data_IF_422587143203
#
_entry.id   IF_422587143203
#
_cell.length_a   1.000
_cell.length_b   1.000
_cell.length_c   1.000
_cell.angle_alpha   90.00
_cell.angle_beta   90.00
_cell.angle_gamma   90.00
#
_symmetry.space_group_name_H-M   'P 1'
#
loop_
_entity.id
_entity.type
_entity.pdbx_description
1 polymer ?
#
# COMPACT_ATOMS: atom_id res chain seq x y z
N UNK A 1 -23.12 -39.42 8.31
CA UNK A 1 -23.03 -38.36 9.23
C UNK A 1 -21.87 -37.18 8.50
N UNK A 2 -22.57 -36.47 8.18
CA UNK A 2 -21.72 -35.22 7.42
C UNK A 2 -21.86 -33.93 7.99
N UNK A 3 -20.67 -33.56 8.51
CA UNK A 3 -20.63 -32.68 9.69
C UNK A 3 -20.11 -31.54 8.22
N UNK A 4 -21.63 -30.62 8.56
CA UNK A 4 -21.24 -29.43 8.02
C UNK A 4 -20.61 -28.36 8.77
N UNK A 5 -19.60 -28.16 8.56
CA UNK A 5 -18.73 -26.78 8.94
C UNK A 5 -19.22 -25.69 8.80
N UNK A 6 -19.75 -25.07 10.06
CA UNK A 6 -20.11 -23.50 10.05
C UNK A 6 -18.93 -22.54 9.70
N UNK A 7 -20.03 -21.52 9.28
CA UNK A 7 -19.19 -20.47 9.10
C UNK A 7 -18.55 -19.73 10.21
N UNK A 8 -16.83 -19.58 10.43
CA UNK A 8 -16.72 -18.85 11.63
C UNK A 8 -16.89 -17.28 10.94
N UNK A 9 -18.03 -17.20 12.01
CA UNK A 9 -18.19 -15.97 12.04
C UNK A 9 -16.61 -15.13 12.99
N UNK A 10 -15.81 -13.89 11.71
CA UNK A 10 -15.12 -12.94 12.42
C UNK A 10 -15.74 -11.81 13.35
N UNK A 11 -15.35 -11.89 14.49
CA UNK A 11 -15.96 -11.20 15.28
C UNK A 11 -15.36 -9.68 14.68
N UNK A 12 -16.24 -8.20 14.52
CA UNK A 12 -16.25 -7.48 13.51
C UNK A 12 -15.48 -6.71 14.82
N UNK A 13 -14.28 -6.39 14.42
CA UNK A 13 -13.10 -5.56 15.66
C UNK A 13 -13.05 -4.42 14.70
N UNK A 14 -13.16 -3.44 15.47
CA UNK A 14 -12.77 -1.72 14.40
C UNK A 14 -10.81 -1.61 15.01
N UNK A 15 -10.09 -2.46 14.02
CA UNK A 15 -8.91 -2.22 14.50
C UNK A 15 -8.13 -2.34 13.03
N UNK A 16 -6.70 -2.15 13.32
CA UNK A 16 -5.52 -2.64 12.52
C UNK A 16 -5.10 -3.62 13.11
N UNK A 17 -4.95 -4.96 12.39
CA UNK A 17 -3.95 -5.86 12.71
C UNK A 17 -2.78 -6.41 11.50
N UNK A 18 -1.63 -7.16 11.97
CA UNK A 18 -0.79 -7.81 11.49
C UNK A 18 -0.84 -8.97 11.25
N UNK A 19 -0.86 -9.52 10.18
CA UNK A 19 -0.70 -10.65 9.93
C UNK A 19 0.50 -11.65 9.34
N UNK A 20 1.00 -12.48 9.92
CA UNK A 20 2.17 -12.82 8.47
C UNK A 20 1.92 -14.16 8.50
N UNK A 21 2.81 -14.61 7.19
CA UNK A 21 2.90 -15.88 6.10
C UNK A 21 3.35 -17.02 7.01
N UNK A 22 3.10 -18.12 6.73
CA UNK A 22 3.55 -19.73 7.96
C UNK A 22 5.25 -19.56 7.40
N UNK A 23 5.93 -18.86 6.71
CA UNK A 23 7.32 -18.06 6.82
C UNK A 23 7.91 -17.19 6.91
N UNK A 24 6.82 -16.39 7.50
CA UNK A 24 7.17 -14.67 7.75
C UNK A 24 7.55 -13.56 7.03
N UNK A 25 7.86 -13.99 5.62
CA UNK A 25 7.75 -13.34 4.44
C UNK A 25 7.19 -12.33 4.05
N UNK A 26 5.48 -12.86 4.11
CA UNK A 26 4.68 -11.80 3.48
C UNK A 26 4.11 -11.17 5.33
N UNK A 27 3.92 -9.94 5.53
CA UNK A 27 3.17 -9.37 6.34
C UNK A 27 1.79 -8.46 5.78
N UNK A 28 1.08 -9.07 5.95
CA UNK A 28 -0.83 -8.34 5.36
C UNK A 28 -0.86 -7.34 6.89
N UNK A 29 -1.00 -6.53 6.54
CA UNK A 29 -1.82 -5.16 7.29
C UNK A 29 -3.33 -5.14 7.09
N UNK A 30 -3.83 -5.36 8.44
CA UNK A 30 -6.16 -5.56 7.56
C UNK A 30 -6.51 -4.57 8.33
N UNK A 31 -6.86 -3.40 7.35
CA UNK A 31 -7.64 -2.37 8.26
C UNK A 31 -9.36 -3.07 8.11
N UNK A 32 -10.08 -3.59 9.36
CA UNK A 32 -11.47 -3.84 9.76
C UNK A 32 -12.22 -3.03 10.41
N UNK A 33 -12.98 -1.85 9.24
CA UNK A 33 -14.14 -1.16 10.11
C UNK A 33 -15.13 -1.44 9.04
N UNK A 34 -15.30 -2.87 8.38
CA UNK A 34 -16.23 -3.11 7.47
C UNK A 34 -17.84 -2.61 7.51
N UNK A 35 -18.37 -2.36 8.95
CA UNK A 35 -19.51 -2.12 9.41
C UNK A 35 -19.76 -0.55 8.91
N UNK A 36 -18.07 0.27 8.89
CA UNK A 36 -18.26 2.30 8.31
C UNK A 36 -17.50 1.99 7.16
N UNK A 37 -18.03 0.87 6.20
CA UNK A 37 -16.90 0.78 4.66
C UNK A 37 -15.19 1.45 5.23
N UNK A 38 -14.98 0.99 5.67
CA UNK A 38 -13.38 1.14 6.38
C UNK A 38 -13.06 2.71 6.27
N UNK A 39 -14.18 3.57 6.18
CA UNK A 39 -13.95 4.96 6.74
C UNK A 39 -12.69 5.17 8.37
N UNK A 40 -11.49 5.39 8.14
CA UNK A 40 -10.67 6.01 8.97
C UNK A 40 -10.86 6.92 9.93
N UNK A 41 -10.82 6.91 11.14
CA UNK A 41 -10.64 7.68 12.25
C UNK A 41 -8.93 7.75 12.75
N UNK A 42 -9.34 8.55 13.67
CA UNK A 42 -7.81 8.86 14.31
C UNK A 42 -7.24 7.86 15.02
N UNK A 43 -8.07 6.97 15.42
CA UNK A 43 -7.41 5.61 16.17
C UNK A 43 -7.09 4.73 15.00
N UNK A 44 -7.99 4.46 14.37
CA UNK A 44 -7.17 3.49 12.90
C UNK A 44 -5.77 3.90 12.57
N UNK A 45 -6.01 5.48 12.13
CA UNK A 45 -4.69 6.40 11.74
C UNK A 45 -3.22 5.84 12.50
N UNK A 46 -3.65 5.91 13.95
CA UNK A 46 -2.93 5.62 14.84
C UNK A 46 -2.33 4.42 15.02
N UNK A 47 -2.77 3.33 14.71
CA UNK A 47 -2.89 2.05 14.90
C UNK A 47 -2.73 1.11 13.50
N UNK A 48 -2.59 2.09 12.45
CA UNK A 48 -1.79 1.84 10.93
C UNK A 48 -0.62 2.18 10.87
N UNK A 49 -0.39 3.46 11.66
CA UNK A 49 1.35 4.15 12.08
C UNK A 49 1.99 2.74 13.07
N UNK A 50 0.99 2.14 13.71
CA UNK A 50 1.71 1.06 14.81
C UNK A 50 2.18 0.01 14.14
N UNK A 51 0.96 -0.54 13.10
CA UNK A 51 1.57 -1.97 12.27
C UNK A 51 2.52 -1.10 11.04
N UNK A 52 2.04 -0.43 10.23
CA UNK A 52 3.86 0.19 9.57
C UNK A 52 5.41 -0.35 10.20
N UNK A 53 5.13 0.28 11.39
CA UNK A 53 6.40 0.24 12.71
C UNK A 53 6.55 -1.35 12.36
N UNK A 54 5.84 -1.95 13.15
CA UNK A 54 5.73 -3.24 13.94
C UNK A 54 6.23 -4.37 12.39
N UNK A 55 5.87 -4.01 10.97
CA UNK A 55 6.31 -4.47 9.71
C UNK A 55 7.68 -4.33 9.67
N UNK A 56 8.16 -2.61 9.59
CA UNK A 56 9.43 -2.28 9.43
C UNK A 56 10.70 -2.50 10.40
N UNK A 57 10.25 -3.52 11.39
CA UNK A 57 10.69 -3.96 12.57
C UNK A 57 11.31 -5.38 12.20
N UNK A 58 10.43 -6.13 11.01
CA UNK A 58 9.69 -7.56 11.46
C UNK A 58 10.98 -8.19 10.14
N UNK A 59 11.16 -8.78 10.09
CA UNK A 59 11.88 -9.90 8.89
C UNK A 59 10.74 -10.33 7.91
N UNK A 60 9.85 -9.69 7.75
CA UNK A 60 8.81 -9.28 6.85
C UNK A 60 9.91 -8.89 5.05
N UNK A 61 9.53 -9.55 3.99
CA UNK A 61 9.99 -9.43 2.78
C UNK A 61 9.17 -8.80 1.60
N UNK A 62 8.11 -8.38 2.23
CA UNK A 62 6.70 -8.28 1.48
C UNK A 62 5.98 -7.66 2.30
N UNK A 63 5.24 -6.63 2.28
CA UNK A 63 4.06 -5.99 3.07
C UNK A 63 2.77 -5.98 2.24
N UNK A 64 1.47 -6.08 2.48
CA UNK A 64 0.27 -6.35 2.10
C UNK A 64 -0.58 -5.42 2.72
N UNK A 65 -1.29 -4.53 2.08
CA UNK A 65 -2.68 -3.73 3.20
C UNK A 65 -3.84 -4.43 2.08
N UNK A 66 -4.45 -4.70 2.96
CA UNK A 66 -5.86 -5.07 3.06
C UNK A 66 -7.06 -4.57 3.86
N UNK A 67 -8.01 -4.58 3.58
CA UNK A 67 -9.10 -4.28 4.23
C UNK A 67 -10.40 -5.34 4.59
N UNK A 68 -11.07 -5.50 5.80
CA UNK A 68 -12.37 -5.78 6.20
C UNK A 68 -13.46 -5.83 4.72
N UNK A 69 -14.56 -6.69 5.14
CA UNK A 69 -15.81 -6.66 4.33
C UNK A 69 -15.77 -7.47 2.73
N UNK A 70 -16.50 -6.71 1.92
CA UNK A 70 -16.62 -7.30 0.68
C UNK A 70 -17.07 -5.62 -0.32
N UNK A 71 -16.22 -5.86 -1.54
CA UNK A 71 -16.24 -4.51 -2.20
C UNK A 71 -15.85 -3.32 -1.88
N UNK A 72 -15.55 -3.12 -0.97
CA UNK A 72 -15.11 -1.67 -0.14
C UNK A 72 -13.55 -1.68 0.08
N UNK A 73 -12.38 -1.16 -0.51
CA UNK A 73 -11.52 -1.06 0.28
C UNK A 73 -11.51 -0.17 1.45
N UNK A 74 -11.67 1.03 0.90
CA UNK A 74 -11.71 2.25 2.11
C UNK A 74 -12.34 3.42 1.51
N UNK A 75 -13.42 3.78 1.85
CA UNK A 75 -14.30 5.40 1.68
C UNK A 75 -13.76 6.28 2.30
N UNK A 76 -11.98 6.71 2.90
CA UNK A 76 -11.87 7.69 3.73
C UNK A 76 -11.67 8.29 4.90
N UNK A 77 -11.35 9.41 5.15
CA UNK A 77 -11.83 9.62 6.37
C UNK A 77 -13.43 9.68 7.05
N UNK A 78 -13.41 9.41 8.31
CA UNK A 78 -14.78 9.54 9.10
C UNK A 78 -15.11 10.62 8.72
N UNK A 79 -16.48 11.18 8.47
CA UNK A 79 -16.54 12.64 8.34
C UNK A 79 -17.54 12.88 9.47
N UNK A 80 -18.12 12.25 10.32
CA UNK A 80 -17.82 12.38 11.54
C UNK A 80 -17.29 12.86 12.67
N UNK A 81 -15.75 12.41 12.43
CA UNK A 81 -15.02 12.30 13.07
C UNK A 81 -14.46 13.76 13.15
N UNK A 82 -14.24 14.64 11.71
CA UNK A 82 -13.30 15.62 11.52
C UNK A 82 -14.32 16.76 11.41
N UNK A 83 -15.53 16.70 11.23
CA UNK A 83 -16.80 18.44 10.92
C UNK A 83 -16.96 18.86 12.87
N UNK A 84 -16.42 18.33 13.45
CA UNK A 84 -16.06 19.18 14.91
C UNK A 84 -15.24 19.51 15.08
N UNK A 85 -13.94 19.62 14.27
CA UNK A 85 -12.49 20.04 14.84
C UNK A 85 -12.51 21.27 14.39
N UNK A 86 -11.82 22.05 15.17
CA UNK A 86 -11.49 23.43 14.94
C UNK A 86 -10.51 23.35 14.13
N UNK A 87 -10.26 24.81 13.18
CA UNK A 87 -9.36 24.74 12.31
C UNK A 87 -7.51 24.40 12.86
N UNK A 88 -7.26 24.70 13.99
CA UNK A 88 -6.22 23.99 14.69
C UNK A 88 -6.25 22.80 14.94
N UNK A 89 -7.21 22.29 15.53
CA UNK A 89 -7.50 20.46 15.49
C UNK A 89 -7.50 20.14 14.33
N UNK A 90 -8.07 20.29 12.89
CA UNK A 90 -7.83 20.06 11.52
C UNK A 90 -6.45 19.68 11.17
N UNK A 91 -5.79 21.01 11.55
CA UNK A 91 -4.04 21.04 11.33
C UNK A 91 -3.45 20.04 11.83
N UNK A 92 -3.32 20.27 13.33
CA UNK A 92 -2.16 19.34 14.40
C UNK A 92 -2.59 17.79 14.57
N UNK A 93 -4.27 18.10 14.99
CA UNK A 93 -4.18 16.40 14.85
C UNK A 93 -4.76 15.80 13.64
N UNK A 94 -5.71 15.82 12.97
CA UNK A 94 -6.09 15.53 12.02
C UNK A 94 -5.58 15.02 10.65
N UNK A 95 -5.02 16.05 9.93
CA UNK A 95 -3.96 15.95 9.22
C UNK A 95 -2.65 15.25 9.13
N UNK A 96 -2.14 15.88 10.08
CA UNK A 96 -0.62 15.68 10.84
C UNK A 96 -0.35 13.79 11.63
N UNK A 97 -2.11 13.45 11.77
CA UNK A 97 -1.91 11.63 12.41
C UNK A 97 -2.06 11.18 11.19
N UNK A 98 -2.59 11.39 10.01
CA UNK A 98 -3.46 10.63 8.61
C UNK A 98 -1.68 10.84 7.68
N UNK A 99 -1.27 12.31 7.46
CA UNK A 99 0.21 12.55 7.11
C UNK A 99 1.19 10.91 7.68
N UNK A 100 1.01 10.78 9.26
CA UNK A 100 1.89 9.84 9.63
C UNK A 100 1.85 8.29 9.75
N UNK A 101 0.93 8.10 9.40
CA UNK A 101 0.25 7.13 9.33
C UNK A 101 0.65 6.29 7.46
N UNK A 102 0.65 7.58 6.41
CA UNK A 102 0.60 6.70 5.35
C UNK A 102 2.44 7.27 4.74
N UNK A 103 3.26 8.14 5.49
CA UNK A 103 4.48 8.22 5.23
C UNK A 103 4.83 7.04 5.90
N UNK A 104 4.61 6.32 7.09
CA UNK A 104 5.15 5.22 7.75
C UNK A 104 4.90 4.03 6.93
N UNK A 105 3.88 4.05 6.12
CA UNK A 105 3.47 2.92 5.26
C UNK A 105 4.30 3.01 4.00
N UNK A 106 4.43 4.35 3.45
CA UNK A 106 5.35 4.74 2.31
C UNK A 106 7.10 4.69 2.18
N UNK A 107 7.53 4.98 3.77
CA UNK A 107 8.45 4.28 3.83
C UNK A 107 8.90 3.38 4.61
N UNK A 108 8.25 2.20 4.65
CA UNK A 108 9.15 0.63 4.37
C UNK A 108 10.07 0.41 3.44
N UNK A 109 10.33 -0.25 4.20
CA UNK A 109 11.71 -0.87 3.00
C UNK A 109 11.35 -1.80 2.41
N UNK A 110 10.17 -2.51 3.45
CA UNK A 110 9.65 -3.82 2.28
C UNK A 110 9.01 -3.24 1.20
N UNK A 111 8.84 -3.96 -0.14
CA UNK A 111 7.90 -3.19 -0.87
C UNK A 111 6.50 -3.72 -0.16
N UNK A 112 5.59 -2.57 -0.92
CA UNK A 112 3.65 -2.83 -0.41
C UNK A 112 3.06 -3.10 -1.43
N UNK A 113 2.31 -3.70 -1.06
CA UNK A 113 1.15 -3.78 -1.93
C UNK A 113 -0.30 -3.64 -1.48
N UNK A 114 -0.72 -2.67 -2.17
CA UNK A 114 -2.67 -2.32 -1.40
C UNK A 114 -3.08 -3.27 -2.76
N UNK A 115 -4.58 -3.68 -2.17
CA UNK A 115 -5.15 -4.87 -2.81
C UNK A 115 -6.54 -3.59 -2.96
N UNK A 116 -6.76 -3.53 -3.70
CA UNK A 116 -8.04 -3.12 -4.15
C UNK A 116 -9.33 -3.62 -4.60
N UNK A 117 -9.80 -4.02 -4.02
CA UNK A 117 -11.39 -5.03 -4.08
C UNK A 117 -12.24 -4.52 -4.70
N UNK A 118 -12.48 -3.01 -4.57
CA UNK A 118 -13.54 -2.06 -4.58
C UNK A 118 -13.11 -0.97 -4.29
N UNK A 119 -14.58 0.17 -3.63
CA UNK A 119 -14.29 1.11 -3.62
C UNK A 119 -13.55 1.77 -2.95
N UNK A 120 -12.26 2.49 -3.33
CA UNK A 120 -10.88 3.48 -2.92
C UNK A 120 -11.72 5.32 -2.93
N UNK A 121 -11.67 5.49 -1.99
CA UNK A 121 -12.55 7.16 -2.31
C UNK A 121 -11.39 8.07 -1.21
N UNK A 122 -11.03 8.51 -1.65
CA UNK A 122 -10.52 9.95 -1.10
C UNK A 122 -9.34 9.81 0.29
N UNK A 123 -9.50 9.32 1.29
CA UNK A 123 -8.34 8.76 2.14
C UNK A 123 -8.04 7.35 1.89
N UNK A 124 -9.15 6.80 1.59
CA UNK A 124 -9.06 5.17 0.83
C UNK A 124 -8.17 5.06 -0.31
N UNK A 125 -8.31 6.38 -1.31
CA UNK A 125 -7.56 6.12 -2.67
C UNK A 125 -5.89 6.52 -1.68
N UNK A 126 -5.88 7.49 -0.92
CA UNK A 126 -4.33 8.08 -0.26
C UNK A 126 -4.02 6.82 0.06
N UNK A 127 -4.38 6.30 1.05
CA UNK A 127 -3.86 4.86 1.66
C UNK A 127 -3.28 3.94 0.64
N UNK A 128 -3.98 3.56 -0.36
CA UNK A 128 -3.60 2.75 -1.40
C UNK A 128 -2.68 3.49 -2.30
N UNK A 129 -2.32 4.42 -2.50
CA UNK A 129 -1.50 5.95 -3.26
C UNK A 129 -0.30 5.52 -2.42
N UNK A 130 -0.01 5.49 -0.89
CA UNK A 130 1.03 5.52 0.25
C UNK A 130 1.51 4.07 0.24
N UNK A 131 1.39 2.58 -0.49
CA UNK A 131 1.76 1.58 -0.94
C UNK A 131 2.83 1.78 -2.57
N UNK A 132 3.59 0.59 -2.73
CA UNK A 132 4.39 1.16 -4.23
C UNK A 132 3.44 0.67 -5.25
N UNK A 133 2.54 -0.64 -4.83
CA UNK A 133 2.23 -1.00 -5.39
C UNK A 133 0.54 -1.14 -5.64
N UNK A 134 -0.46 -1.46 -6.74
CA UNK A 134 -1.88 -1.13 -6.51
C UNK A 134 -2.11 -2.62 -7.17
N UNK A 135 -3.09 -3.67 -7.13
CA UNK A 135 -3.61 -4.76 -7.46
C UNK A 135 -5.04 -4.26 -7.29
N UNK A 136 -5.83 -3.87 -8.39
CA UNK A 136 -6.99 -3.69 -8.60
C UNK A 136 -8.34 -3.98 -8.90
N UNK A 137 -9.54 -4.68 -8.10
CA UNK A 137 -10.27 -4.98 -9.26
C UNK A 137 -11.06 -4.75 -10.25
N UNK A 138 -11.17 -4.94 -11.69
CA UNK A 138 -11.53 -4.18 -12.59
C UNK A 138 -12.73 -3.23 -11.98
N UNK A 139 -14.17 -3.95 -11.08
CA UNK A 139 -15.11 -3.51 -10.73
C UNK A 139 -14.82 -2.31 -9.96
N UNK A 140 -13.62 -1.97 -9.09
CA UNK A 140 -13.37 -1.27 -8.34
C UNK A 140 -13.47 0.21 -9.13
N UNK A 141 -13.51 1.17 -7.78
CA UNK A 141 -13.56 2.87 -8.48
C UNK A 141 -12.99 3.25 -7.18
N UNK A 142 -12.22 4.07 -7.88
CA UNK A 142 -11.14 4.83 -7.45
C UNK A 142 -11.83 6.43 -7.72
N UNK A 143 -11.12 7.62 -6.60
CA UNK A 143 -11.19 9.06 -6.60
C UNK A 143 -11.01 9.92 -5.36
N UNK A 144 -10.90 11.27 -5.31
CA UNK A 144 -10.66 11.53 -4.78
C UNK A 144 -11.82 12.99 -4.93
N UNK A 145 -12.77 12.89 -4.28
CA UNK A 145 -13.52 13.21 -4.04
C UNK A 145 -14.00 14.88 -3.10
N UNK A 146 -12.71 15.07 -2.36
CA UNK A 146 -12.79 15.60 -1.08
C UNK A 146 -13.59 17.27 -1.32
N UNK A 147 -12.83 17.33 -2.82
CA UNK A 147 -13.27 19.11 -3.48
C UNK A 147 -14.81 19.36 -2.93
N UNK A 148 -15.83 18.19 -3.22
CA UNK A 148 -17.31 18.12 -3.28
C UNK A 148 -18.17 18.24 -1.42
N UNK A 149 -17.08 18.28 -0.70
CA UNK A 149 -17.27 18.29 0.61
C UNK A 149 -16.81 19.70 1.01
N UNK A 150 -16.56 20.58 0.32
CA UNK A 150 -15.74 21.58 0.49
C UNK A 150 -13.80 21.67 1.06
N UNK A 151 -13.40 20.28 0.71
CA UNK A 151 -12.07 20.15 1.72
C UNK A 151 -11.16 19.98 0.32
N UNK A 152 -10.15 19.23 0.51
CA UNK A 152 -8.83 18.83 -0.21
C UNK A 152 -8.53 17.52 0.02
N UNK A 153 -7.68 16.44 -0.76
CA UNK A 153 -7.01 15.20 -0.63
C UNK A 153 -5.89 15.76 0.79
N UNK A 154 -6.00 15.60 1.70
CA UNK A 154 -5.32 15.54 2.79
C UNK A 154 -4.25 14.71 3.79
N UNK A 155 -4.45 13.72 3.22
CA UNK A 155 -3.11 12.67 3.80
C UNK A 155 -2.04 12.39 2.32
N UNK A 156 -2.21 13.21 1.34
CA UNK A 156 -0.50 12.76 0.35
C UNK A 156 -1.78 12.58 -0.58
N UNK A 157 -2.56 12.70 -1.27
CA UNK A 157 -3.00 12.12 -2.19
C UNK A 157 -2.56 13.24 -3.57
N UNK A 158 -2.51 14.48 -3.24
CA UNK A 158 -2.59 15.55 -4.09
C UNK A 158 -0.99 15.27 -4.94
N UNK A 159 0.17 15.27 -4.23
CA UNK A 159 1.32 14.72 -4.32
C UNK A 159 1.50 13.44 -4.76
N UNK A 160 1.03 12.22 -4.21
CA UNK A 160 1.40 11.39 -4.95
C UNK A 160 0.55 10.56 -6.14
N UNK A 161 -0.18 11.47 -6.78
CA UNK A 161 -1.31 11.71 -7.50
C UNK A 161 -0.46 11.95 -8.75
N UNK A 162 -0.18 13.28 -8.54
CA UNK A 162 0.25 13.88 -9.28
C UNK A 162 1.74 13.21 -9.87
N UNK A 163 2.54 13.04 -8.99
CA UNK A 163 3.87 11.99 -9.54
C UNK A 163 3.34 10.64 -10.16
N UNK A 164 1.86 10.11 -9.81
CA UNK A 164 1.67 8.91 -10.95
C UNK A 164 1.27 9.16 -12.00
N UNK A 165 0.21 10.24 -12.03
CA UNK A 165 -0.30 10.38 -13.52
C UNK A 165 0.33 11.60 -13.88
N UNK A 166 1.08 12.42 -13.52
CA UNK A 166 1.31 13.81 -13.60
C UNK A 166 -0.05 15.02 -13.57
N UNK A 167 0.26 16.19 -13.95
CA UNK A 167 -0.46 17.38 -13.02
C UNK A 167 -1.93 17.58 -13.98
N UNK A 168 -2.17 17.27 -15.17
CA UNK A 168 -3.21 17.33 -15.75
C UNK A 168 -4.17 16.34 -15.23
N UNK A 169 -3.95 15.21 -15.13
CA UNK A 169 -4.86 14.35 -14.93
C UNK A 169 -5.06 14.25 -13.43
N UNK A 170 -4.04 14.38 -12.39
CA UNK A 170 -4.42 14.78 -10.80
C UNK A 170 -4.95 15.96 -11.05
N UNK A 171 -5.78 17.07 -11.86
CA UNK A 171 -5.83 18.07 -11.80
C UNK A 171 -7.31 17.30 -12.07
N UNK A 172 -7.60 16.62 -12.89
CA UNK A 172 -8.76 15.87 -13.85
C UNK A 172 -9.74 15.24 -12.48
N UNK A 173 -8.75 14.47 -11.45
CA UNK A 173 -9.17 13.62 -10.54
C UNK A 173 -9.92 14.33 -9.17
N UNK A 174 -8.88 15.61 -8.67
CA UNK A 174 -9.78 15.74 -7.70
C UNK A 174 -10.12 17.29 -7.90
N UNK A 175 -10.36 17.75 -9.06
CA UNK A 175 -11.50 19.20 -9.55
C UNK A 175 -12.63 18.75 -9.92
N UNK A 176 -12.64 17.73 -10.30
CA UNK A 176 -13.72 17.04 -11.45
C UNK A 176 -14.43 15.91 -10.36
N UNK A 177 -13.74 15.57 -9.28
CA UNK A 177 -14.14 13.91 -8.80
C UNK A 177 -14.00 12.42 -9.56
N UNK A 178 -13.73 12.87 -10.86
CA UNK A 178 -14.21 12.04 -11.16
C UNK A 178 -13.93 10.27 -10.46
N UNK A 179 -14.74 9.33 -11.06
CA UNK A 179 -14.93 8.13 -10.43
C UNK A 179 -14.14 7.09 -11.54
N UNK A 180 -12.63 6.74 -11.33
CA UNK A 180 -11.78 5.63 -12.76
C UNK A 180 -12.89 3.91 -11.86
N UNK A 181 -12.91 3.55 -13.37
CA UNK A 181 -12.34 2.21 -12.89
C UNK A 181 -11.35 1.17 -12.51
N UNK A 182 -11.10 0.12 -12.52
CA UNK A 182 -9.36 -0.80 -12.21
C UNK A 182 -9.33 -0.14 -13.82
N UNK A 183 -9.39 -0.93 -15.11
CA UNK A 183 -9.53 -0.22 -16.06
C UNK A 183 -8.58 1.15 -16.43
N UNK A 184 -9.28 2.05 -15.55
CA UNK A 184 -9.18 3.79 -16.03
C UNK A 184 -7.78 3.85 -15.35
N UNK A 185 -7.46 3.08 -14.14
CA UNK A 185 -7.06 3.66 -13.41
C UNK A 185 -5.61 3.34 -13.62
N UNK A 186 -5.58 1.80 -13.75
CA UNK A 186 -4.06 1.18 -14.66
C UNK A 186 -3.96 2.04 -16.03
N UNK A 187 -4.75 2.37 -16.89
CA UNK A 187 -4.61 3.05 -18.20
C UNK A 187 -4.11 4.09 -17.91
N UNK A 188 -4.42 4.81 -16.83
CA UNK A 188 -3.46 6.69 -16.21
C UNK A 188 -2.38 6.43 -15.29
N UNK A 189 -2.09 5.25 -14.72
CA UNK A 189 -0.90 4.55 -14.33
C UNK A 189 -0.70 4.78 -12.38
N UNK A 190 -2.51 4.88 -12.29
CA UNK A 190 -2.65 4.89 -10.63
C UNK A 190 -2.26 3.82 -9.90
N UNK A 191 -2.83 2.50 -10.95
CA UNK A 191 -2.45 1.08 -10.47
C UNK A 191 -1.95 0.33 -11.52
N UNK A 192 -0.93 -0.76 -10.48
CA UNK A 192 0.13 -1.57 -11.39
C UNK A 192 -0.48 -2.95 -12.10
N UNK A 193 -1.23 -2.93 -11.40
CA UNK A 193 -2.33 -4.35 -12.13
C UNK A 193 -3.65 -4.49 -11.69
N UNK A 194 -4.49 -4.68 -12.96
CA UNK A 194 -6.43 -5.05 -12.74
C UNK A 194 -6.30 -6.21 -13.09
N UNK A 195 -7.13 -7.09 -12.55
CA UNK A 195 -7.98 -8.05 -12.91
C UNK A 195 -9.13 -8.63 -12.55
N UNK A 196 -10.38 -9.11 -13.37
CA UNK A 196 -11.20 -9.14 -12.27
C UNK A 196 -11.58 -9.81 -10.81
N UNK A 197 -12.53 -9.03 -10.39
CA UNK A 197 -12.88 -9.69 -8.96
C UNK A 197 -12.48 -11.20 -8.46
N UNK A 198 -12.94 -11.89 -9.47
CA UNK A 198 -12.79 -13.65 -8.95
C UNK A 198 -11.12 -14.31 -9.17
N UNK A 199 -10.21 -13.23 -10.16
CA UNK A 199 -8.75 -13.23 -10.37
C UNK A 199 -7.76 -12.61 -9.38
N UNK A 200 -8.41 -11.50 -8.61
CA UNK A 200 -7.79 -10.72 -7.82
C UNK A 200 -6.79 -11.57 -7.07
N UNK A 201 -7.19 -11.89 -6.20
CA UNK A 201 -6.05 -12.77 -5.07
C UNK A 201 -4.80 -13.82 -6.19
N UNK A 202 -5.12 -14.01 -7.56
CA UNK A 202 -4.15 -14.69 -8.51
C UNK A 202 -3.25 -13.71 -8.91
N UNK A 203 -3.54 -12.42 -9.23
CA UNK A 203 -2.51 -11.59 -9.56
C UNK A 203 -2.08 -10.89 -8.11
N UNK A 204 -2.66 -10.35 -7.20
CA UNK A 204 -2.03 -10.16 -5.94
C UNK A 204 -1.01 -11.55 -5.64
N UNK A 205 -0.93 -12.39 -5.62
CA UNK A 205 -0.29 -13.80 -5.61
C UNK A 205 1.06 -13.91 -6.56
N UNK A 206 0.61 -13.77 -7.92
CA UNK A 206 1.54 -13.40 -8.77
C UNK A 206 2.64 -12.77 -8.89
N UNK A 207 2.15 -11.14 -8.28
CA UNK A 207 3.31 -10.15 -8.09
C UNK A 207 3.60 -10.25 -6.59
N UNK A 208 3.11 -11.04 -5.46
CA UNK A 208 4.30 -11.16 -4.54
C UNK A 208 5.41 -12.51 -4.78
N UNK A 209 4.90 -13.07 -5.55
CA UNK A 209 6.05 -13.90 -5.59
C UNK A 209 6.88 -13.50 -6.78
N UNK A 210 6.73 -12.56 -7.73
CA UNK A 210 7.79 -11.51 -8.15
C UNK A 210 8.54 -11.04 -7.72
N UNK A 211 7.65 -10.62 -6.48
CA UNK A 211 8.96 -9.56 -5.19
C UNK A 211 9.40 -10.37 -4.46
N UNK A 212 8.93 -11.63 -3.88
CA UNK A 212 9.53 -12.63 -3.30
C UNK A 212 10.92 -13.68 -4.28
N UNK A 213 10.41 -13.42 -4.99
CA UNK A 213 11.69 -14.17 -6.14
C UNK A 213 13.23 -13.29 -5.69
N UNK A 214 12.87 -11.99 -5.78
CA UNK A 214 14.71 -11.34 -5.66
C UNK A 214 15.37 -11.75 -4.25
N UNK A 215 16.83 -11.31 -4.62
CA UNK A 215 17.21 -10.79 -2.76
C UNK A 215 16.64 -9.73 -2.17
N UNK A 216 16.41 -10.12 -0.92
CA UNK A 216 15.23 -9.32 0.04
C UNK A 216 16.17 -7.51 0.37
N UNK A 217 17.58 -7.77 0.35
CA UNK A 217 18.03 -6.46 0.29
C UNK A 217 18.37 -5.37 -0.61
N UNK A 218 18.64 -6.33 -1.74
CA UNK A 218 18.87 -5.86 -2.95
C UNK A 218 17.15 -5.34 -3.36
N UNK A 219 16.49 -5.92 -2.96
CA UNK A 219 14.46 -5.41 -3.68
C UNK A 219 14.55 -3.86 -2.56
N UNK A 220 15.01 -4.25 -1.50
CA UNK A 220 14.73 -3.00 -0.56
C UNK A 220 15.63 -1.85 -0.86
N UNK A 221 16.57 -2.10 -1.02
CA UNK A 221 17.91 -0.84 -1.66
C UNK A 221 17.35 -0.51 -2.81
N UNK A 222 17.20 -1.70 -3.70
CA UNK A 222 16.32 -0.58 -5.00
C UNK A 222 15.10 -0.08 -4.77
N UNK A 223 13.91 -0.13 -4.37
CA UNK A 223 12.51 0.65 -3.63
C UNK A 223 13.31 2.21 -3.53
N UNK A 224 14.20 2.20 -2.33
CA UNK A 224 15.18 3.43 -1.83
C UNK A 224 15.55 4.24 -2.14
N UNK A 225 16.42 3.09 -2.96
CA UNK A 225 17.02 4.47 -4.40
C UNK A 225 16.08 5.24 -5.41
N UNK A 226 14.79 4.48 -5.66
CA UNK A 226 13.83 5.19 -6.65
C UNK A 226 13.38 6.42 -5.90
N UNK A 227 12.80 5.84 -4.46
CA UNK A 227 12.11 6.89 -3.68
C UNK A 227 13.22 8.00 -3.67
N UNK A 228 14.14 7.83 -3.01
CA UNK A 228 15.48 8.73 -2.85
C UNK A 228 15.47 9.51 -4.23
N UNK A 229 15.73 8.71 -5.02
CA UNK A 229 15.55 10.01 -6.29
C UNK A 229 14.53 10.73 -7.20
N UNK A 230 13.11 10.38 -6.58
CA UNK A 230 11.47 10.85 -6.58
C UNK A 230 11.84 12.53 -5.94
N UNK A 231 12.38 12.34 -4.59
CA UNK A 231 13.15 13.35 -3.68
C UNK A 231 14.13 14.11 -4.39
N UNK A 232 15.27 14.27 -5.26
CA UNK A 232 15.73 14.74 -5.70
C UNK A 232 17.47 14.60 -5.33
N UNK A 233 17.39 13.51 -4.64
CA UNK A 233 18.91 12.89 -3.87
C UNK A 233 19.35 12.45 -5.02
N UNK A 234 20.69 12.73 -4.95
CA UNK A 234 22.30 12.67 -6.03
C UNK A 234 22.09 10.69 -6.14
N UNK A 235 21.13 10.28 -7.36
CA UNK A 235 21.02 8.99 -7.25
C UNK A 235 22.28 8.50 -8.10
N UNK A 236 22.90 8.64 -8.61
CA UNK A 236 24.21 8.28 -8.78
C UNK A 236 25.71 7.88 -7.97
N UNK A 237 25.27 8.66 -6.39
CA UNK A 237 26.21 8.29 -5.62
C UNK A 237 25.56 7.18 -4.53
N UNK A 238 24.06 7.55 -4.59
CA UNK A 238 23.50 6.25 -3.84
C UNK A 238 23.64 4.96 -4.19
N UNK A 239 23.21 5.03 -5.51
CA UNK A 239 23.94 3.71 -6.17
C UNK A 239 24.76 2.77 -6.11
N UNK A 240 25.72 3.86 -6.19
CA UNK A 240 27.45 3.41 -6.29
C UNK A 240 27.77 2.74 -4.71
N UNK A 241 27.29 3.09 -3.78
CA UNK A 241 27.06 3.28 -1.96
C UNK A 241 26.45 1.97 -1.81
N UNK A 242 24.84 1.92 -2.45
CA UNK A 242 24.07 0.34 -2.68
C UNK A 242 24.18 -0.57 -3.50
N UNK A 243 25.25 -0.47 -4.17
CA UNK A 243 25.56 -1.11 -5.32
C UNK A 243 27.19 -2.27 -4.30
N UNK A 244 27.81 -1.66 -3.49
CA UNK A 244 29.02 -1.48 -3.07
C UNK A 244 28.23 -2.83 -1.37
N UNK A 245 27.35 -2.01 -0.81
CA UNK A 245 27.00 -3.12 0.36
C UNK A 245 25.97 -4.10 -0.28
N UNK A 246 25.16 -4.33 -1.51
CA UNK A 246 24.54 -5.22 -2.34
C UNK A 246 25.60 -6.12 -2.39
N UNK A 247 27.14 -5.68 -2.97
CA UNK A 247 28.06 -6.84 -3.27
C UNK A 247 29.05 -7.33 -2.20
N UNK A 248 28.43 -6.96 -1.04
CA UNK A 248 29.14 -7.84 0.55
C UNK A 248 28.08 -8.88 1.14
N UNK A 249 27.00 -9.32 0.43
CA UNK A 249 26.02 -10.13 0.82
C UNK A 249 26.36 -11.37 -0.27
N UNK A 250 25.97 -12.39 1.00
CA UNK A 250 25.44 -13.72 0.77
C UNK A 250 25.20 -13.71 -0.40
N UNK A 251 23.77 -13.30 -0.73
CA UNK A 251 23.04 -13.18 -1.68
C UNK A 251 23.49 -12.94 -3.28
N UNK A 252 24.17 -12.20 -3.27
CA UNK A 252 24.72 -11.64 -4.61
C UNK A 252 25.51 -13.10 -5.15
N UNK A 253 26.35 -13.65 -4.09
CA UNK A 253 26.94 -15.33 -4.26
C UNK A 253 26.17 -16.12 -5.32
N UNK A 254 25.14 -16.00 -4.06
CA UNK A 254 24.07 -17.06 -4.70
C UNK A 254 23.28 -16.72 -5.95
N UNK A 255 23.27 -15.85 -6.42
CA UNK A 255 22.80 -14.98 -7.34
C UNK A 255 23.27 -15.46 -8.70
N UNK A 256 24.73 -14.89 -8.61
CA UNK A 256 25.92 -15.17 -9.42
C UNK A 256 25.83 -16.81 -9.92
N UNK A 257 25.76 -17.60 -8.47
CA UNK A 257 25.71 -18.86 -8.72
C UNK A 257 25.13 -19.77 -9.98
N UNK A 258 23.62 -19.41 -9.19
CA UNK A 258 22.48 -19.51 -9.89
C UNK A 258 22.45 -19.65 -11.25
N UNK A 259 22.63 -18.04 -11.73
CA UNK A 259 22.88 -17.52 -13.01
C UNK A 259 23.88 -18.56 -14.00
N UNK A 260 24.99 -18.69 -13.60
CA UNK A 260 25.72 -19.69 -14.00
C UNK A 260 25.20 -21.00 -14.44
N UNK A 261 24.30 -21.62 -13.18
CA UNK A 261 24.16 -22.93 -12.97
C UNK A 261 22.88 -23.33 -13.92
N UNK A 262 21.95 -22.16 -14.06
CA UNK A 262 20.61 -21.91 -14.77
C UNK A 262 19.64 -22.94 -13.79
N UNK A 263 19.57 -22.04 -12.78
CA UNK A 263 18.94 -22.85 -11.72
C UNK A 263 18.07 -21.83 -10.93
N UNK A 264 17.06 -21.28 -10.11
CA UNK A 264 16.65 -20.72 -9.30
C UNK A 264 17.68 -20.10 -7.93
N UNK A 265 17.29 -19.23 -7.80
CA UNK A 265 18.50 -18.64 -6.45
C UNK A 265 17.30 -19.00 -5.18
N UNK A 266 18.21 -19.11 -4.01
CA UNK A 266 17.82 -19.14 -2.89
C UNK A 266 18.12 -18.55 -1.71
N UNK A 267 17.77 -16.82 -2.13
CA UNK A 267 18.05 -16.03 -1.19
C UNK A 267 17.47 -16.32 0.31
N UNK A 268 18.67 -15.92 0.94
CA UNK A 268 18.62 -15.94 2.78
C UNK A 268 18.54 -14.73 3.73
N UNK A 269 18.55 -13.46 2.87
CA UNK A 269 18.83 -12.41 3.74
C UNK A 269 20.00 -11.56 4.16
N UNK A 270 21.17 -12.38 4.09
CA UNK A 270 22.48 -11.75 4.27
C UNK A 270 23.16 -11.84 3.43
#
# INVERSE_FOLDING_TARGET
MSTQTAPVTKEVTEQVTVEYSADGHTATILIDRSAKLNALTLGLLEDLAAAAREVAASSARLAIVRTGGQKVFCVGADINHFADLSAAGMWRDWIATGHRAFDALAGLRQPSIAVVDGLAFGGGLELALACDFRVIAAEARVALPETGLGTVPGWGGTERATELVGRARAKELVLTRRQLSGDEAVGWGLATAVAPQSELEEAVAKLSNDLLAGAPLAVQLGKQLIDAAADGAPSRVLEALAGGLAAATDDLAEGVAAFREKRAAHFTDN
#
